data_IF_487530797274
#
_entry.id   IF_487530797274
#
_cell.length_a   1.000
_cell.length_b   1.000
_cell.length_c   1.000
_cell.angle_alpha   90.00
_cell.angle_beta   90.00
_cell.angle_gamma   90.00
#
_symmetry.space_group_name_H-M   'P 1'
#
loop_
_entity.id
_entity.type
_entity.pdbx_description
1 polymer ?
#
# COMPACT_ATOMS: atom_id res chain seq x y z
N UNK A 1 -35.75 38.98 -12.32
CA UNK A 1 -34.89 38.17 -11.03
C UNK A 1 -35.00 37.54 -10.08
N UNK A 2 -34.19 36.39 -10.83
CA UNK A 2 -33.74 35.70 -10.55
C UNK A 2 -32.96 34.92 -9.52
N UNK A 3 -33.85 33.89 -8.42
CA UNK A 3 -33.25 33.41 -7.08
C UNK A 3 -33.64 31.95 -6.99
N UNK A 4 -32.48 31.46 -7.96
CA UNK A 4 -32.63 29.38 -7.50
C UNK A 4 -32.02 29.05 -5.88
N UNK A 5 -32.86 27.95 -5.97
CA UNK A 5 -32.43 27.29 -4.22
C UNK A 5 -31.24 26.74 -4.38
N UNK A 6 -30.69 27.50 -3.50
CA UNK A 6 -28.95 27.09 -3.50
C UNK A 6 -29.86 25.21 -2.42
N UNK A 7 -29.80 24.19 -2.90
CA UNK A 7 -29.68 22.66 -2.59
C UNK A 7 -28.57 22.78 -1.95
N UNK A 8 -27.99 22.87 -0.74
CA UNK A 8 -26.68 22.95 -0.20
C UNK A 8 -26.56 21.29 0.15
N UNK A 9 -25.85 20.86 -1.20
CA UNK A 9 -25.12 19.55 -1.45
C UNK A 9 -24.39 18.94 -0.45
N UNK A 10 -24.99 17.79 0.71
CA UNK A 10 -24.24 16.89 1.57
C UNK A 10 -22.81 16.88 1.26
N UNK A 11 -21.86 17.87 2.16
CA UNK A 11 -20.44 17.47 1.57
C UNK A 11 -20.39 15.49 2.01
N UNK A 12 -20.08 15.02 0.66
CA UNK A 12 -19.81 13.35 0.96
C UNK A 12 -18.22 13.64 1.11
N UNK A 13 -17.84 13.43 2.52
CA UNK A 13 -16.25 13.16 3.05
C UNK A 13 -15.49 12.30 1.85
N UNK A 14 -15.29 12.52 0.55
CA UNK A 14 -14.49 11.91 0.04
C UNK A 14 -13.25 11.72 1.09
N UNK A 15 -12.55 10.15 1.38
CA UNK A 15 -11.56 10.30 1.81
C UNK A 15 -10.92 10.33 0.94
N UNK A 16 -9.56 11.16 0.49
CA UNK A 16 -8.99 11.61 -0.87
C UNK A 16 -7.49 10.18 -0.19
N UNK A 17 -8.05 9.06 -0.64
CA UNK A 17 -7.08 8.08 -0.33
C UNK A 17 -5.78 8.33 -1.35
N UNK A 18 -4.80 8.50 -1.32
CA UNK A 18 -3.06 8.52 -1.76
C UNK A 18 -2.90 7.55 -2.61
N UNK A 19 -3.09 7.11 -3.42
CA UNK A 19 -2.55 6.05 -3.93
C UNK A 19 -1.29 6.25 -4.86
N UNK A 20 -0.59 5.67 -4.03
CA UNK A 20 0.98 5.56 -5.15
C UNK A 20 1.41 4.85 -5.78
N UNK A 21 1.85 4.63 -6.65
CA UNK A 21 2.35 3.54 -7.72
C UNK A 21 3.52 3.33 -7.52
N UNK A 22 4.03 1.96 -6.68
CA UNK A 22 5.37 1.97 -6.29
C UNK A 22 6.29 0.87 -8.10
N UNK A 23 5.52 -0.02 -8.03
CA UNK A 23 6.08 -0.91 -9.45
C UNK A 23 4.66 -1.35 -9.83
N UNK A 24 5.76 -1.86 -11.44
CA UNK A 24 4.44 -2.70 -12.38
C UNK A 24 5.29 -3.02 -13.86
N UNK A 25 5.89 -4.15 -13.09
CA UNK A 25 6.18 -5.31 -14.17
C UNK A 25 5.99 -6.90 -13.56
N UNK A 26 6.92 -7.25 -15.05
CA UNK A 26 6.65 -9.36 -15.11
C UNK A 26 8.07 -9.04 -13.62
N UNK A 27 7.02 -10.19 -12.80
CA UNK A 27 7.96 -10.91 -12.12
C UNK A 27 8.27 -12.49 -11.97
N UNK A 28 9.53 -13.04 -12.46
CA UNK A 28 10.12 -14.34 -12.35
C UNK A 28 9.94 -15.14 -10.83
N UNK A 29 9.32 -16.47 -10.90
CA UNK A 29 9.01 -16.97 -9.47
C UNK A 29 10.47 -16.56 -8.69
N UNK A 30 9.90 -15.71 -7.15
CA UNK A 30 11.17 -15.82 -6.43
C UNK A 30 12.12 -14.72 -6.60
N UNK A 31 11.36 -13.88 -7.84
CA UNK A 31 12.32 -12.48 -8.14
C UNK A 31 12.17 -11.99 -6.91
N UNK A 32 12.93 -10.48 -6.91
CA UNK A 32 12.95 -9.37 -5.58
C UNK A 32 12.98 -8.18 -6.63
N UNK A 33 11.96 -7.12 -6.00
CA UNK A 33 11.63 -5.82 -6.28
C UNK A 33 12.57 -4.85 -5.40
N UNK A 34 12.76 -3.61 -4.56
CA UNK A 34 13.22 -2.65 -3.86
C UNK A 34 12.86 -1.51 -4.13
N UNK A 35 11.77 -0.96 -3.66
CA UNK A 35 11.16 -0.01 -3.65
C UNK A 35 11.07 1.21 -2.61
N UNK A 36 11.69 2.61 -3.30
CA UNK A 36 11.72 3.79 -1.59
C UNK A 36 10.30 3.54 -1.12
N UNK A 37 9.69 3.89 -0.13
CA UNK A 37 8.67 4.17 0.56
C UNK A 37 8.75 5.30 1.80
N UNK A 38 8.41 6.66 1.47
CA UNK A 38 7.94 7.71 2.33
C UNK A 38 7.42 7.41 3.97
N UNK A 39 7.51 6.36 4.80
CA UNK A 39 7.14 6.17 6.04
C UNK A 39 6.87 7.01 7.00
N UNK A 40 7.58 8.07 6.94
CA UNK A 40 6.74 9.41 7.73
C UNK A 40 5.66 9.61 7.04
N UNK A 41 5.00 9.60 5.71
CA UNK A 41 3.31 9.48 5.75
C UNK A 41 2.85 8.77 6.76
N UNK A 42 3.70 7.95 7.32
CA UNK A 42 2.38 7.04 8.01
C UNK A 42 2.84 7.01 9.58
N UNK A 43 3.24 7.85 9.77
CA UNK A 43 3.67 8.44 11.31
C UNK A 43 2.33 8.61 12.04
N UNK A 44 1.17 8.18 11.50
CA UNK A 44 -0.16 7.81 12.71
C UNK A 44 -1.37 7.62 12.17
N UNK A 45 -1.23 7.32 10.66
CA UNK A 45 -2.34 6.67 9.81
C UNK A 45 -2.18 5.47 9.61
N UNK A 46 -3.41 4.54 9.39
CA UNK A 46 -3.61 3.11 8.82
C UNK A 46 -3.28 3.07 7.20
N UNK A 47 -1.80 2.86 7.09
CA UNK A 47 -1.14 2.54 5.34
C UNK A 47 -1.78 1.23 5.02
N UNK A 48 -2.43 0.43 3.98
CA UNK A 48 -2.86 -0.40 2.93
C UNK A 48 -1.93 -0.24 1.99
N UNK A 49 -0.71 -1.60 1.86
CA UNK A 49 -0.17 -1.75 0.94
C UNK A 49 -1.08 -2.69 0.24
N UNK A 50 -1.61 -2.62 -1.19
CA UNK A 50 -1.93 -3.05 -2.14
C UNK A 50 -1.37 -3.67 -3.59
N UNK A 51 -0.90 -5.14 -3.32
CA UNK A 51 -0.54 -5.96 -4.84
C UNK A 51 -1.37 -6.69 -5.45
N UNK A 52 -1.27 -6.26 -6.94
CA UNK A 52 -2.45 -6.84 -7.49
C UNK A 52 -1.81 -7.53 -8.97
N UNK A 53 -2.24 -8.85 -9.28
CA UNK A 53 -1.63 -9.30 -10.45
C UNK A 53 -2.85 -9.31 -11.73
N UNK A 54 -2.45 -9.16 -13.11
CA UNK A 54 -3.21 -9.32 -14.33
C UNK A 54 -4.46 -10.19 -14.03
N UNK A 55 -4.93 -10.72 -12.75
CA UNK A 55 -6.05 -11.76 -12.84
C UNK A 55 -6.71 -11.31 -11.60
N UNK A 56 -6.97 -9.98 -11.31
CA UNK A 56 -7.41 -9.52 -10.17
C UNK A 56 -6.94 -10.10 -8.97
N UNK A 57 -6.28 -11.00 -8.80
CA UNK A 57 -5.67 -11.53 -7.25
C UNK A 57 -5.06 -10.66 -6.88
N UNK A 58 -4.98 -10.80 -5.47
CA UNK A 58 -4.55 -9.59 -4.14
C UNK A 58 -3.32 -9.93 -3.17
N UNK A 59 -2.68 -9.43 -2.93
CA UNK A 59 -2.10 -9.33 -1.60
C UNK A 59 -2.19 -8.13 -0.72
N UNK A 60 -2.63 -7.84 0.41
CA UNK A 60 -2.84 -6.63 1.08
C UNK A 60 -2.04 -7.15 2.53
N UNK A 61 -1.33 -5.80 3.18
CA UNK A 61 -0.47 -5.50 4.12
C UNK A 61 -0.86 -4.60 4.76
N UNK A 62 -1.25 -4.62 6.01
CA UNK A 62 -1.56 -3.38 6.94
C UNK A 62 -0.39 -3.06 7.46
N UNK A 63 0.08 -2.12 7.29
CA UNK A 63 1.32 -1.35 8.57
C UNK A 63 1.13 -1.29 9.84
N UNK A 64 2.11 -1.50 10.26
CA UNK A 64 2.00 -1.61 11.73
C UNK A 64 3.21 -1.11 12.45
N UNK A 65 3.01 -0.05 13.10
CA UNK A 65 4.20 0.68 13.72
C UNK A 65 4.44 0.24 15.37
N UNK A 66 5.78 -0.16 15.50
CA UNK A 66 6.63 -0.57 16.68
C UNK A 66 6.38 0.47 17.72
N UNK A 67 5.40 -0.26 18.12
CA UNK A 67 5.37 0.90 19.97
C UNK A 67 6.42 0.88 20.84
N UNK A 68 6.85 0.00 20.79
CA UNK A 68 8.03 -0.69 22.34
C UNK A 68 8.79 0.19 22.48
N UNK A 69 9.70 0.71 21.38
CA UNK A 69 10.96 1.73 21.71
C UNK A 69 10.59 2.92 20.89
N UNK A 70 10.50 4.33 21.31
CA UNK A 70 10.60 5.40 21.77
C UNK A 70 11.87 5.66 20.69
N UNK A 71 12.84 5.10 20.16
CA UNK A 71 14.16 5.60 19.84
C UNK A 71 14.01 4.94 18.51
N UNK A 72 13.37 4.34 17.62
CA UNK A 72 13.38 3.79 16.39
C UNK A 72 12.10 3.87 15.54
N UNK A 73 11.91 4.73 14.62
CA UNK A 73 10.80 4.61 14.31
C UNK A 73 10.89 3.65 12.82
N UNK A 74 10.40 2.21 13.45
CA UNK A 74 10.50 1.02 12.54
C UNK A 74 9.03 0.82 12.66
N UNK A 75 8.29 0.07 11.55
CA UNK A 75 7.60 -1.08 11.68
C UNK A 75 7.74 -2.29 10.51
N UNK A 76 6.45 -2.79 10.87
CA UNK A 76 6.36 -3.86 9.82
C UNK A 76 5.00 -3.84 8.97
N UNK A 77 4.96 -4.82 7.86
CA UNK A 77 3.66 -4.70 6.91
C UNK A 77 3.16 -6.38 7.78
N UNK A 78 1.72 -6.19 8.36
CA UNK A 78 1.42 -7.29 8.27
C UNK A 78 0.40 -7.79 7.48
N UNK A 79 0.80 -9.06 7.05
CA UNK A 79 -0.04 -9.52 5.91
C UNK A 79 -1.61 -9.80 6.24
N UNK A 80 -2.67 -9.37 5.67
CA UNK A 80 -4.52 -9.46 5.97
C UNK A 80 -4.87 -10.60 4.90
N UNK A 81 -4.39 -10.41 3.88
CA UNK A 81 -4.82 -11.54 2.87
C UNK A 81 -3.47 -11.94 1.46
N UNK A 82 -2.83 -12.60 1.13
CA UNK A 82 -1.89 -13.29 0.20
C UNK A 82 -2.15 -14.11 -0.67
N UNK A 83 -3.08 -13.98 -1.76
CA UNK A 83 -3.69 -14.86 -2.44
C UNK A 83 -2.28 -14.92 -4.05
N UNK A 84 -1.74 -13.93 -3.54
CA UNK A 84 -0.43 -13.86 -4.72
C UNK A 84 0.52 -15.08 -4.43
N UNK A 85 0.85 -15.20 -3.19
CA UNK A 85 1.98 -15.54 -2.36
C UNK A 85 3.40 -14.70 -2.30
N UNK A 86 3.27 -13.94 -2.46
CA UNK A 86 4.47 -12.62 -2.25
C UNK A 86 4.72 -12.08 -0.74
N UNK A 87 6.24 -12.08 -0.43
CA UNK A 87 6.59 -11.60 0.66
C UNK A 87 6.92 -9.96 0.57
N UNK A 88 6.79 -9.23 1.76
CA UNK A 88 7.21 -7.90 1.78
C UNK A 88 7.88 -7.54 3.47
N UNK A 89 9.08 -7.21 2.86
CA UNK A 89 9.84 -6.94 4.15
C UNK A 89 10.03 -5.81 4.24
N UNK A 90 10.01 -4.57 5.17
CA UNK A 90 10.33 -3.17 5.61
C UNK A 90 11.68 -2.89 5.46
N UNK A 91 12.70 -2.10 5.09
CA UNK A 91 13.52 -1.66 5.42
C UNK A 91 14.32 -0.40 5.78
N UNK A 92 13.58 0.43 6.55
CA UNK A 92 14.12 1.97 6.54
C UNK A 92 12.95 2.67 6.28
N UNK A 93 13.65 2.95 4.88
CA UNK A 93 13.19 4.10 3.57
C UNK A 93 12.73 3.24 2.41
N UNK A 94 12.47 1.92 1.95
CA UNK A 94 12.45 0.95 1.12
C UNK A 94 11.49 -0.02 1.55
N UNK A 95 11.19 -0.91 0.89
CA UNK A 95 10.41 -1.95 0.73
C UNK A 95 11.06 -3.00 0.19
N UNK A 96 11.34 -4.06 0.74
CA UNK A 96 11.68 -4.98 -0.40
C UNK A 96 10.62 -5.47 -0.86
N UNK A 97 10.04 -6.30 -1.62
CA UNK A 97 8.91 -7.02 -2.51
C UNK A 97 9.33 -8.39 -3.01
N UNK A 98 9.19 -9.33 -2.46
CA UNK A 98 9.66 -11.22 -3.12
C UNK A 98 8.30 -11.77 -3.70
N UNK A 99 8.67 -11.68 -5.30
CA UNK A 99 7.43 -12.53 -6.21
C UNK A 99 7.14 -13.94 -4.95
N UNK A 100 6.20 -14.52 -5.18
CA UNK A 100 5.89 -15.82 -5.22
C UNK A 100 6.45 -16.63 -5.76
N UNK A 101 5.91 -18.19 -5.85
CA UNK A 101 6.64 -19.45 -6.82
C UNK A 101 6.36 -19.35 -8.48
N UNK A 102 5.99 -18.69 -8.72
CA UNK A 102 5.36 -18.22 -9.99
C UNK A 102 5.44 -17.18 -10.79
N UNK A 103 5.56 -17.18 -12.03
CA UNK A 103 5.92 -15.68 -12.84
C UNK A 103 4.44 -15.21 -13.17
N UNK A 104 4.46 -14.12 -12.65
CA UNK A 104 3.28 -13.05 -12.53
C UNK A 104 3.60 -11.86 -13.13
N UNK A 105 2.73 -10.75 -13.56
CA UNK A 105 2.79 -9.76 -13.48
C UNK A 105 2.35 -8.85 -12.20
N UNK A 106 2.72 -7.57 -11.73
CA UNK A 106 2.46 -7.32 -10.18
C UNK A 106 2.38 -5.65 -10.29
N UNK A 107 1.39 -5.32 -10.03
CA UNK A 107 1.53 -3.69 -9.58
C UNK A 107 1.13 -3.40 -8.11
N UNK A 108 1.75 -2.91 -7.68
CA UNK A 108 1.61 -2.01 -6.28
C UNK A 108 1.03 -0.72 -5.86
N UNK A 109 0.31 -0.75 -5.72
CA UNK A 109 -0.80 0.64 -4.93
C UNK A 109 0.12 0.72 -3.01
N UNK A 110 0.01 1.85 -2.50
CA UNK A 110 0.53 2.24 -1.65
C UNK A 110 -0.92 3.24 -0.94
N UNK A 111 -1.72 2.62 -0.16
CA UNK A 111 -2.69 3.72 0.10
C UNK A 111 -2.66 4.12 1.70
N UNK A 112 -2.90 5.60 1.56
CA UNK A 112 -2.61 6.51 2.78
C UNK A 112 -3.98 7.30 3.40
#
# INVERSE_FOLDING_TARGET
MKTAVEISEKETKEHHFKSIILLSKDFAPHESSVEEIDTAILRNDFGILIIKNNQDQTAQFSWQKNIVSSNTESGYFKEIMNDLGVTVHHNGDSITVINGGVKQFLTIHFMV
#
